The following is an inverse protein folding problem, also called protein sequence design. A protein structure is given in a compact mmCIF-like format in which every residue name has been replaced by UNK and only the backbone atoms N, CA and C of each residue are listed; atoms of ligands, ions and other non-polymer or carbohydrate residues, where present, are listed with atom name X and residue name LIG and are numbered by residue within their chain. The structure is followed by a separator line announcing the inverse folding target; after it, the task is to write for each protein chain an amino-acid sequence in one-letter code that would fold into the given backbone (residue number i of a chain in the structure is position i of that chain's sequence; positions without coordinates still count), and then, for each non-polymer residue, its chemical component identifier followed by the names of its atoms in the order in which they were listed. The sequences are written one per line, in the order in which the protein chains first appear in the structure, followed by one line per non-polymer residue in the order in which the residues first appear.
data_IF_564347803535
#
_entry.id   IF_564347803535
#
_cell.length_a   1.000
_cell.length_b   1.000
_cell.length_c   1.000
_cell.angle_alpha   90.00
_cell.angle_beta   90.00
_cell.angle_gamma   90.00
#
_symmetry.space_group_name_H-M   'P 1'
#
loop_
_entity.id
_entity.type
_entity.pdbx_description
1 polymer ?
#
# COMPACT_ATOMS: atom_id res chain seq x y z
N UNK A 1 17.58 31.30 -6.42
CA UNK A 1 16.44 30.35 -6.52
C UNK A 1 17.15 29.56 -6.69
N UNK A 2 16.27 28.64 -5.81
CA UNK A 2 17.14 26.97 -5.96
C UNK A 2 16.45 26.45 -7.27
N UNK A 3 17.25 25.63 -7.66
CA UNK A 3 17.54 24.98 -8.96
C UNK A 3 16.10 23.83 -8.68
N UNK A 4 14.71 23.47 -9.90
CA UNK A 4 14.06 22.49 -9.48
C UNK A 4 13.91 21.28 -10.83
N UNK A 5 13.54 20.77 -10.04
CA UNK A 5 13.32 19.31 -10.65
C UNK A 5 11.85 18.81 -11.30
N UNK A 6 11.45 18.43 -12.27
CA UNK A 6 10.46 17.75 -12.56
C UNK A 6 9.86 16.64 -12.65
N UNK A 7 8.39 15.86 -12.71
CA UNK A 7 8.48 14.37 -12.48
C UNK A 7 8.15 14.15 -13.95
N UNK A 8 9.10 12.80 -14.74
CA UNK A 8 9.03 11.60 -13.74
C UNK A 8 9.94 11.81 -12.30
N UNK A 9 9.74 10.92 -11.78
CA UNK A 9 10.63 11.48 -10.33
C UNK A 9 11.55 9.53 -10.39
N UNK A 10 12.88 9.08 -9.96
CA UNK A 10 13.13 8.03 -9.86
C UNK A 10 12.69 7.69 -8.43
N UNK A 11 12.88 6.40 -8.19
CA UNK A 11 12.42 5.25 -6.61
C UNK A 11 13.12 6.16 -5.50
N UNK A 12 14.53 6.48 -5.86
CA UNK A 12 15.43 7.45 -5.15
C UNK A 12 15.33 8.81 -5.01
N UNK A 13 14.55 9.03 -5.99
CA UNK A 13 13.93 10.49 -5.45
C UNK A 13 12.63 10.75 -4.74
N UNK A 14 11.66 9.73 -4.97
CA UNK A 14 10.73 9.73 -3.97
C UNK A 14 10.97 9.45 -2.96
N UNK A 15 12.02 8.39 -2.18
CA UNK A 15 12.14 8.25 -1.08
C UNK A 15 13.14 9.30 -0.45
N UNK A 16 13.89 10.05 -1.01
CA UNK A 16 15.02 11.33 -0.95
C UNK A 16 13.71 12.38 -0.35
N UNK A 17 12.66 12.87 -1.20
CA UNK A 17 11.51 13.73 -0.67
C UNK A 17 10.73 13.21 0.17
N UNK A 18 10.34 12.22 0.57
CA UNK A 18 9.88 11.57 1.55
C UNK A 18 10.35 11.82 2.85
N UNK A 19 11.34 11.29 3.06
CA UNK A 19 12.73 11.68 4.01
C UNK A 19 13.13 13.08 4.32
N UNK A 20 13.29 14.07 3.40
CA UNK A 20 13.04 15.10 3.19
C UNK A 20 11.72 16.29 4.44
N UNK A 21 11.02 15.67 3.98
CA UNK A 21 9.63 16.35 4.33
C UNK A 21 9.53 15.68 5.78
N UNK A 22 9.60 14.50 6.02
CA UNK A 22 9.62 13.85 7.52
C UNK A 22 10.75 14.29 8.23
N UNK A 23 11.77 14.54 7.85
CA UNK A 23 12.77 14.43 9.30
C UNK A 23 13.38 16.11 8.86
N UNK A 24 13.41 17.15 7.78
CA UNK A 24 14.48 18.31 7.59
C UNK A 24 14.08 19.31 8.70
N UNK A 25 12.65 19.33 9.58
CA UNK A 25 12.02 20.30 9.98
C UNK A 25 11.33 21.16 9.49
N UNK A 26 11.72 21.51 7.79
CA UNK A 26 11.57 22.57 6.75
C UNK A 26 9.99 22.27 6.56
N UNK A 27 9.80 23.45 6.15
CA UNK A 27 8.11 23.50 5.76
C UNK A 27 7.97 22.43 4.45
N UNK A 28 7.04 21.40 4.61
CA UNK A 28 6.78 20.59 3.62
C UNK A 28 5.82 21.46 2.68
N UNK A 29 5.88 20.50 1.38
CA UNK A 29 4.75 20.47 0.63
C UNK A 29 3.63 20.35 1.32
N UNK A 30 2.63 21.24 0.86
CA UNK A 30 1.25 21.29 1.12
C UNK A 30 0.30 21.15 0.29
N UNK A 31 -0.60 21.06 0.06
CA UNK A 31 -1.83 20.75 -0.26
C UNK A 31 -2.71 22.09 -0.52
N UNK A 32 -2.82 22.93 -1.78
CA UNK A 32 -3.21 24.09 -2.13
C UNK A 32 -4.36 24.16 -2.52
N UNK A 33 -5.47 23.41 -2.27
CA UNK A 33 -6.81 23.43 -2.19
C UNK A 33 -7.62 23.75 -0.90
N UNK A 34 -8.45 24.65 -1.36
CA UNK A 34 -8.92 25.23 -0.46
C UNK A 34 -10.10 24.30 -0.01
N UNK A 35 -10.53 23.31 -0.33
CA UNK A 35 -11.59 22.30 0.04
C UNK A 35 -10.74 21.58 1.17
N UNK A 36 -9.97 21.83 1.79
CA UNK A 36 -9.07 21.13 3.31
C UNK A 36 -9.28 22.31 4.62
N UNK A 37 -9.99 22.07 5.40
CA UNK A 37 -9.95 22.77 6.54
C UNK A 37 -8.49 23.09 7.19
N UNK A 38 -7.44 22.12 6.48
CA UNK A 38 -6.07 22.10 6.99
C UNK A 38 -5.25 21.86 5.88
N UNK A 39 -4.46 22.31 5.47
CA UNK A 39 -3.50 21.78 3.85
C UNK A 39 -2.92 20.77 4.32
N UNK A 40 -3.40 19.57 3.91
CA UNK A 40 -2.38 18.17 4.55
C UNK A 40 -0.54 17.84 3.55
N UNK A 41 0.03 17.27 4.06
CA UNK A 41 1.06 17.69 3.59
C UNK A 41 0.96 16.42 1.90
N UNK A 42 1.78 16.92 0.77
CA UNK A 42 1.40 16.04 -0.29
C UNK A 42 2.54 14.98 0.00
N UNK A 43 1.91 14.06 -0.61
CA UNK A 43 2.86 13.01 -0.89
C UNK A 43 3.66 12.32 -2.30
N UNK A 44 5.03 12.34 -2.19
CA UNK A 44 5.62 12.08 -3.75
C UNK A 44 5.00 10.79 -4.33
N UNK A 45 5.30 10.81 -5.45
CA UNK A 45 4.85 10.16 -6.27
C UNK A 45 5.82 9.85 -7.48
N UNK A 46 6.19 8.74 -8.83
CA UNK A 46 6.58 9.02 -9.82
C UNK A 46 6.01 10.01 -10.36
N UNK A 47 5.09 10.80 -10.80
CA UNK A 47 4.21 11.26 -11.13
C UNK A 47 4.42 12.64 -10.55
N UNK A 48 4.84 13.12 -9.66
CA UNK A 48 4.82 14.02 -8.96
C UNK A 48 4.31 14.02 -7.41
N UNK A 49 4.17 15.56 -6.69
CA UNK A 49 3.14 15.07 -5.33
C UNK A 49 2.05 14.96 -5.60
N UNK A 50 1.00 14.40 -4.80
CA UNK A 50 -0.76 14.21 -4.74
C UNK A 50 -0.94 14.78 -3.55
N UNK A 51 -1.99 14.98 -3.49
CA UNK A 51 -2.77 14.96 -2.07
C UNK A 51 -3.37 14.03 -1.51
N UNK A 52 -3.21 13.52 -0.15
CA UNK A 52 -3.28 11.98 0.14
C UNK A 52 -5.05 11.63 -0.02
N UNK A 53 -5.79 12.80 -0.42
CA UNK A 53 -7.27 12.64 0.11
C UNK A 53 -7.70 12.25 -1.24
N UNK A 54 -8.37 11.35 -1.28
CA UNK A 54 -8.97 11.07 -2.57
C UNK A 54 -9.64 11.47 -3.30
N UNK A 55 -10.67 12.67 -2.16
CA UNK A 55 -11.48 13.39 -2.76
C UNK A 55 -10.79 14.81 -3.52
N UNK A 56 -9.59 14.67 -3.07
CA UNK A 56 -8.67 15.73 -3.58
C UNK A 56 -7.85 15.61 -4.91
N UNK A 57 -8.13 16.15 -5.98
CA UNK A 57 -7.19 15.98 -7.16
C UNK A 57 -5.98 16.88 -7.34
N UNK A 58 -5.83 17.19 -6.42
CA UNK A 58 -4.72 18.39 -6.25
C UNK A 58 -3.25 17.84 -6.54
N UNK A 59 -2.39 18.20 -7.61
CA UNK A 59 -1.34 17.71 -7.73
C UNK A 59 0.03 18.77 -8.35
N UNK A 60 0.95 18.27 -8.12
CA UNK A 60 2.16 19.32 -8.42
C UNK A 60 3.06 18.56 -8.84
N UNK A 61 3.93 18.96 -10.21
CA UNK A 61 4.77 18.07 -10.44
C UNK A 61 6.51 18.55 -10.37
N UNK A 62 6.40 19.89 -9.76
CA UNK A 62 7.66 19.65 -9.11
C UNK A 62 8.24 20.21 -7.48
N UNK A 63 9.60 19.98 -7.26
CA UNK A 63 10.26 20.16 -6.33
C UNK A 63 11.71 20.86 -6.36
N UNK A 64 12.38 21.16 -5.17
CA UNK A 64 13.08 21.79 -5.97
C UNK A 64 14.17 20.61 -5.15
N UNK A 65 15.54 20.75 -5.85
CA UNK A 65 16.62 19.80 -6.48
C UNK A 65 17.31 19.53 -5.56
N UNK A 66 17.71 20.11 -4.40
CA UNK A 66 18.13 19.95 -3.38
C UNK A 66 17.33 18.64 -2.02
N UNK A 67 16.22 18.79 -2.11
CA UNK A 67 15.66 18.22 -1.43
C UNK A 67 15.31 16.69 -1.83
N UNK A 68 15.68 16.39 -3.28
CA UNK A 68 15.65 15.42 -3.63
C UNK A 68 17.29 14.22 -4.00
N UNK A 69 18.26 14.99 -3.51
CA UNK A 69 18.86 14.50 -3.16
C UNK A 69 20.29 14.96 -1.75
N UNK A 70 19.86 13.73 -1.03
CA UNK A 70 20.36 13.54 0.21
C UNK A 70 22.19 14.00 0.31
N UNK A 71 22.56 13.85 -0.30
CA UNK A 71 23.76 14.65 -0.24
C UNK A 71 24.52 16.42 -0.59
N UNK A 72 22.84 16.34 -0.56
CA UNK A 72 22.88 18.12 -0.53
C UNK A 72 22.10 19.06 0.61
N UNK A 73 21.63 18.03 1.64
CA UNK A 73 20.65 18.52 2.17
C UNK A 73 22.38 19.57 3.37
N UNK A 74 21.48 20.60 4.19
CA UNK A 74 22.60 21.23 4.79
C UNK A 74 23.22 20.64 6.02
N UNK A 75 24.16 20.64 6.72
CA UNK A 75 24.73 20.02 7.84
C UNK A 75 23.89 21.05 9.17
N UNK A 76 23.75 20.55 10.20
CA UNK A 76 23.45 19.23 10.38
C UNK A 76 22.38 18.30 10.25
N UNK A 77 21.96 18.09 8.78
CA UNK A 77 20.87 17.13 9.17
C UNK A 77 21.30 15.98 9.44
N UNK A 78 20.86 15.15 10.40
CA UNK A 78 21.33 14.46 10.72
C UNK A 78 22.18 13.77 11.80
N UNK A 79 22.32 14.84 12.47
CA UNK A 79 23.44 14.55 14.19
C UNK A 79 22.92 13.80 14.61
N UNK A 80 21.38 13.19 14.81
CA UNK A 80 20.88 11.61 15.26
C UNK A 80 21.38 10.87 14.12
N UNK A 81 22.49 10.35 14.61
CA UNK A 81 22.90 9.05 13.24
C UNK A 81 22.07 8.22 12.37
N UNK A 82 22.44 8.46 11.20
CA UNK A 82 21.51 7.69 10.28
C UNK A 82 21.81 5.93 10.82
N UNK A 83 21.69 4.83 10.68
CA UNK A 83 21.66 3.67 10.84
C UNK A 83 23.34 3.40 10.33
N UNK A 84 24.04 2.84 11.16
CA UNK A 84 25.27 2.28 10.56
C UNK A 84 24.98 1.41 9.71
N UNK A 85 25.71 1.40 8.83
CA UNK A 85 26.02 -0.02 7.73
C UNK A 85 25.86 -0.92 8.37
N UNK A 86 25.94 -1.76 9.80
CA UNK A 86 25.57 -2.60 10.45
C UNK A 86 24.30 -3.02 10.88
N UNK A 87 23.48 -1.56 11.34
CA UNK A 87 22.39 -1.69 11.69
C UNK A 87 21.07 -1.56 10.76
N UNK A 88 21.22 -1.17 8.95
CA UNK A 88 20.88 -1.36 8.11
C UNK A 88 21.22 -3.09 7.49
N UNK A 89 21.93 -3.79 7.56
CA UNK A 89 22.59 -5.39 7.61
C UNK A 89 21.52 -5.93 9.07
N UNK A 90 21.31 -5.48 10.38
CA UNK A 90 20.45 -6.44 11.16
C UNK A 90 19.05 -6.10 10.74
N UNK A 91 18.56 -5.04 10.42
CA UNK A 91 17.40 -4.62 9.80
C UNK A 91 16.65 -5.26 8.44
N UNK A 92 17.62 -5.71 7.47
CA UNK A 92 17.49 -6.46 6.50
C UNK A 92 17.48 -8.06 6.85
N UNK A 93 17.80 -8.30 8.25
CA UNK A 93 18.07 -9.66 8.28
C UNK A 93 17.10 -9.52 9.30
N UNK A 94 16.50 -9.10 10.45
CA UNK A 94 15.06 -9.05 10.75
C UNK A 94 13.95 -8.90 10.64
N UNK A 95 13.64 -7.85 9.65
CA UNK A 95 12.31 -7.20 9.12
C UNK A 95 12.22 -7.29 7.79
N UNK A 96 13.57 -7.58 6.97
CA UNK A 96 13.09 -7.75 5.46
C UNK A 96 13.23 -6.42 4.77
N UNK A 97 13.27 -5.18 5.80
CA UNK A 97 13.38 -3.73 4.99
C UNK A 97 15.06 -3.02 4.95
N UNK A 98 15.23 -2.28 4.43
CA UNK A 98 16.84 -1.70 4.57
C UNK A 98 16.88 -0.35 5.36
N UNK A 99 15.80 -0.43 5.87
CA UNK A 99 16.28 0.95 6.97
C UNK A 99 15.45 0.64 8.46
N UNK A 100 15.79 1.28 9.82
CA UNK A 100 15.01 1.33 10.85
C UNK A 100 13.98 2.62 10.45
N UNK A 101 12.41 1.45 10.98
CA UNK A 101 11.55 2.65 11.20
C UNK A 101 11.09 3.03 12.50
N UNK A 102 11.03 4.19 12.60
CA UNK A 102 10.89 4.88 13.70
C UNK A 102 9.52 4.12 14.45
N UNK A 103 9.22 4.12 15.86
CA UNK A 103 8.37 2.90 16.37
C UNK A 103 6.77 3.09 16.36
N UNK A 104 6.86 4.67 15.91
CA UNK A 104 5.19 4.62 15.22
C UNK A 104 5.23 4.50 13.61
N UNK A 105 6.23 4.31 13.22
CA UNK A 105 6.23 4.20 11.56
C UNK A 105 6.12 2.25 11.76
N UNK A 106 6.43 2.02 12.60
CA UNK A 106 6.23 0.36 12.87
C UNK A 106 4.95 -0.21 13.14
N UNK A 107 4.48 0.93 13.97
CA UNK A 107 3.05 0.65 14.36
C UNK A 107 2.10 0.63 13.47
N UNK A 108 2.78 1.42 12.08
CA UNK A 108 1.49 1.89 10.85
C UNK A 108 1.84 0.88 10.21
N UNK A 109 2.73 0.23 9.63
CA UNK A 109 3.28 -0.67 8.95
C UNK A 109 3.01 -2.20 9.39
N UNK A 110 2.84 -2.14 10.70
CA UNK A 110 2.27 -3.53 11.77
C UNK A 110 0.67 -3.14 11.05
N UNK A 111 0.19 -2.35 11.49
CA UNK A 111 -1.92 -1.55 11.50
C UNK A 111 -1.93 -1.96 10.17
N UNK A 112 -1.15 -2.37 9.00
CA UNK A 112 -1.41 -2.07 7.21
C UNK A 112 -1.29 -3.26 7.35
N UNK A 113 -0.02 -4.21 7.38
CA UNK A 113 -0.04 -5.76 7.48
C UNK A 113 -1.60 -6.36 8.08
N UNK A 114 -1.96 -5.78 9.61
CA UNK A 114 -2.33 -6.47 9.97
C UNK A 114 -4.29 -6.41 9.64
N UNK A 115 -4.42 -5.18 8.82
CA UNK A 115 -5.58 -4.74 7.58
C UNK A 115 -5.94 -5.30 6.48
N UNK A 116 -4.58 -6.15 6.05
CA UNK A 116 -4.42 -6.73 4.95
C UNK A 116 -4.37 -8.11 5.48
N UNK A 117 -3.63 -8.88 6.14
CA UNK A 117 -4.37 -10.00 6.65
C UNK A 117 -5.51 -9.99 7.09
N UNK A 118 -6.48 -9.29 7.81
CA UNK A 118 -7.93 -9.46 7.55
C UNK A 118 -8.55 -9.47 6.99
N UNK A 119 -8.52 -8.45 5.30
CA UNK A 119 -8.99 -8.29 4.29
C UNK A 119 -8.75 -9.66 3.67
N UNK A 120 -7.91 -10.06 3.67
CA UNK A 120 -7.38 -11.42 2.90
C UNK A 120 -8.32 -12.45 3.93
N UNK A 121 -8.24 -12.74 5.13
CA UNK A 121 -9.21 -13.41 5.85
C UNK A 121 -10.65 -13.15 5.61
N UNK A 122 -11.14 -11.87 5.41
CA UNK A 122 -12.29 -12.08 4.98
C UNK A 122 -12.72 -12.51 3.98
N UNK A 123 -12.02 -12.34 2.64
CA UNK A 123 -12.35 -12.54 1.24
C UNK A 123 -12.42 -14.28 1.56
N UNK A 124 -11.57 -14.79 2.01
CA UNK A 124 -11.50 -16.31 2.26
C UNK A 124 -12.49 -17.34 2.90
N UNK A 125 -13.36 -16.35 3.91
CA UNK A 125 -14.26 -16.60 4.72
C UNK A 125 -16.01 -16.25 3.52
N UNK A 126 -15.66 -15.18 2.85
CA UNK A 126 -16.54 -14.96 2.12
C UNK A 126 -16.74 -15.87 1.17
N UNK A 127 -15.29 -16.58 0.20
CA UNK A 127 -14.76 -17.45 -0.52
C UNK A 127 -15.60 -18.68 0.02
N UNK A 128 -15.28 -19.16 1.29
CA UNK A 128 -16.15 -20.21 1.61
C UNK A 128 -17.94 -20.53 2.10
N UNK A 129 -18.49 -19.37 2.48
CA UNK A 129 -19.76 -19.06 2.29
C UNK A 129 -20.11 -18.95 0.99
N UNK A 130 -19.62 -18.35 -0.09
CA UNK A 130 -20.13 -18.69 -1.34
C UNK A 130 -20.49 -20.35 -1.91
N UNK A 131 -18.85 -21.11 -1.44
CA UNK A 131 -18.98 -22.07 -1.61
C UNK A 131 -20.04 -23.14 -1.18
N UNK A 132 -20.47 -23.00 0.19
CA UNK A 132 -21.29 -24.01 0.96
C UNK A 132 -22.55 -23.23 0.14
N UNK A 133 -22.49 -21.97 -0.03
CA UNK A 133 -24.59 -22.09 -0.88
C UNK A 133 -24.77 -22.73 -2.60
N UNK A 134 -23.37 -22.69 -2.96
CA UNK A 134 -23.31 -23.22 -4.27
C UNK A 134 -23.70 -24.27 -3.87
N UNK A 135 -23.51 -25.63 -2.93
CA UNK A 135 -23.40 -26.75 -2.91
C UNK A 135 -24.70 -27.51 -2.88
N UNK A 136 -25.24 -26.29 -1.72
CA UNK A 136 -26.53 -26.38 -1.39
C UNK A 136 -27.55 -26.03 -2.14
N UNK A 137 -27.30 -25.47 -2.86
CA UNK A 137 -28.08 -24.73 -4.49
C UNK A 137 -28.27 -26.42 -5.45
N UNK A 138 -26.72 -27.00 -5.17
CA UNK A 138 -26.96 -27.92 -6.20
C UNK A 138 -27.55 -29.03 -5.97
N UNK A 139 -27.30 -29.37 -4.47
CA UNK A 139 -28.18 -30.47 -3.99
C UNK A 139 -30.01 -31.00 -3.87
N UNK A 140 -30.59 -29.83 -4.38
CA UNK A 140 -32.11 -30.27 -4.61
C UNK A 140 -32.42 -30.38 -6.04
N UNK A 141 -31.63 -30.12 -7.03
CA UNK A 141 -31.60 -30.68 -8.12
C UNK A 141 -31.00 -31.95 -8.72
N UNK A 142 -30.08 -32.48 -7.98
CA UNK A 142 -29.24 -33.76 -7.78
C UNK A 142 -29.88 -34.62 -7.30
N UNK A 143 -31.05 -34.36 -6.52
CA UNK A 143 -31.85 -35.39 -5.83
C UNK A 143 -32.88 -35.09 -6.55
N UNK A 144 -33.75 -34.60 -7.42
CA UNK A 144 -34.61 -34.43 -8.43
C UNK A 144 -34.17 -35.17 -9.68
N UNK A 145 -33.01 -35.54 -9.41
CA UNK A 145 -32.49 -36.35 -11.04
C UNK A 145 -31.97 -38.03 -10.55
N UNK A 146 -32.66 -38.60 -9.08
CA UNK A 146 -31.95 -39.29 -8.85
C UNK A 146 -30.32 -40.02 -8.51
N UNK A 147 -29.60 -38.62 -8.99
CA UNK A 147 -28.09 -38.52 -8.96
C UNK A 147 -28.01 -38.66 -7.22
N UNK A 148 -27.07 -40.06 -7.01
CA UNK A 148 -26.35 -39.65 -5.40
C UNK A 148 -25.03 -39.47 -6.11
N UNK A 149 -24.28 -38.18 -6.13
CA UNK A 149 -23.18 -38.15 -6.21
C UNK A 149 -22.55 -38.17 -5.00
N UNK A 150 -21.05 -38.95 -5.39
CA UNK A 150 -20.10 -38.34 -4.03
C UNK A 150 -20.29 -37.01 -3.51
N UNK A 151 -19.47 -36.85 -2.31
CA UNK A 151 -19.22 -35.65 -1.79
C UNK A 151 -18.16 -34.38 -2.62
N UNK A 152 -17.31 -35.49 -2.93
CA UNK A 152 -15.80 -34.74 -3.76
C UNK A 152 -16.86 -34.68 -4.98
N UNK A 153 -17.26 -35.24 -5.56
CA UNK A 153 -17.69 -35.07 -7.42
C UNK A 153 -18.91 -33.64 -7.24
N UNK A 154 -19.51 -33.62 -6.08
CA UNK A 154 -20.14 -32.66 -5.34
C UNK A 154 -19.43 -31.40 -5.84
N UNK A 155 -18.44 -31.25 -4.40
CA UNK A 155 -17.73 -30.23 -4.71
C UNK A 155 -17.00 -29.73 -5.62
N UNK A 156 -16.66 -30.19 -7.02
CA UNK A 156 -15.99 -30.20 -7.83
C UNK A 156 -16.84 -29.29 -9.07
N UNK A 157 -18.53 -29.89 -8.77
CA UNK A 157 -19.46 -29.11 -9.75
C UNK A 157 -19.54 -27.73 -8.88
N UNK A 158 -19.52 -27.70 -7.53
CA UNK A 158 -20.30 -26.57 -6.78
C UNK A 158 -18.76 -25.04 -7.29
N UNK A 159 -17.64 -25.91 -7.23
CA UNK A 159 -16.17 -24.69 -7.69
C UNK A 159 -16.28 -24.71 -9.21
N UNK A 160 -16.73 -25.30 -10.02
CA UNK A 160 -16.62 -24.84 -11.66
C UNK A 160 -18.35 -23.94 -11.52
N UNK A 161 -18.94 -24.29 -10.95
CA UNK A 161 -20.19 -23.05 -11.01
C UNK A 161 -19.78 -21.84 -10.77
N UNK A 162 -19.26 -21.81 -9.35
CA UNK A 162 -18.41 -20.27 -8.77
C UNK A 162 -17.27 -20.26 -10.01
N UNK A 163 -16.48 -20.53 -10.58
CA UNK A 163 -15.88 -20.59 -11.51
C UNK A 163 -16.43 -19.61 -13.18
N UNK A 164 -17.52 -20.00 -13.08
CA UNK A 164 -18.60 -19.80 -14.73
C UNK A 164 -18.87 -18.54 -13.92
N UNK A 165 -19.45 -18.41 -12.93
CA UNK A 165 -20.01 -17.20 -12.45
C UNK A 165 -18.87 -15.65 -12.15
N UNK A 166 -17.82 -16.16 -11.57
CA UNK A 166 -16.95 -14.89 -11.77
C UNK A 166 -16.02 -14.57 -12.69
N UNK A 167 -16.03 -15.43 -14.06
CA UNK A 167 -15.82 -15.48 -15.88
C UNK A 167 -16.67 -15.96 -16.37
N UNK A 168 -17.81 -14.62 -16.81
CA UNK A 168 -18.68 -14.72 -17.60
C UNK A 168 -17.72 -13.93 -18.74
N UNK A 169 -17.75 -15.44 -19.94
CA UNK A 169 -17.02 -14.97 -21.54
C UNK A 169 -18.31 -14.38 -21.69
#
# INVERSE_FOLDING_TARGET
MSDTITAPWSSEQVAALEQFQTLSGMHPFTCGDNRHHQSPNLVPSHSGWHCPDPACDYRQDWAHAFMADPTTWPRPFGDRHGPTPEEVRDGIKTFGLPFPVSADTLADVQARQAWEAQAVADHAAIARRRRALAFNAVQPVLAKHDRHLPLSIRQEIADAVLAAIDNPN
#
